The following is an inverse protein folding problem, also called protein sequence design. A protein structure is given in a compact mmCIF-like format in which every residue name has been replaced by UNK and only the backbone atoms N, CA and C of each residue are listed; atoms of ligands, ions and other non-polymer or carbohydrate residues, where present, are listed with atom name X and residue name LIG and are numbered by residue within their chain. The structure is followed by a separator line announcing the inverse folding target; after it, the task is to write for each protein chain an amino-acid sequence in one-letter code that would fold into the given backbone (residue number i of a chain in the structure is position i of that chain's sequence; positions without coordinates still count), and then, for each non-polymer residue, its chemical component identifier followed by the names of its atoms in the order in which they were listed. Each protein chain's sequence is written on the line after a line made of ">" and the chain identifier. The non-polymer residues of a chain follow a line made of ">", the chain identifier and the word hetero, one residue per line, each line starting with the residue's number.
data_IF_192172543772
#
_entry.id   IF_192172543772
#
_cell.length_a   1.000
_cell.length_b   1.000
_cell.length_c   1.000
_cell.angle_alpha   90.00
_cell.angle_beta   90.00
_cell.angle_gamma   90.00
#
_symmetry.space_group_name_H-M   'P 1'
#
loop_
_entity.id
_entity.type
_entity.pdbx_description
1 polymer ?
#
# COMPACT_ATOMS: atom_id res chain seq x y z
N UNK A 1 1.38 -15.16 22.28
CA UNK A 1 1.08 -14.74 23.14
C UNK A 1 1.96 -13.18 22.92
N UNK A 2 2.66 -13.25 21.93
CA UNK A 2 3.12 -11.68 21.34
C UNK A 2 2.24 -10.64 20.17
N UNK A 3 0.69 -11.47 19.55
CA UNK A 3 -0.14 -10.45 18.63
C UNK A 3 -0.54 -9.68 19.88
N UNK A 4 -1.06 -10.21 21.13
CA UNK A 4 -1.95 -9.55 22.11
C UNK A 4 -1.23 -8.17 22.55
N UNK A 5 -0.11 -8.43 22.98
CA UNK A 5 0.73 -7.16 24.01
C UNK A 5 1.15 -6.58 22.26
N UNK A 6 1.50 -6.65 20.93
CA UNK A 6 1.63 -5.77 19.31
C UNK A 6 0.22 -4.73 19.60
N UNK A 7 -0.90 -5.65 20.10
CA UNK A 7 -2.40 -4.89 19.26
C UNK A 7 -2.59 -4.18 20.34
N UNK A 8 -2.39 -4.26 21.81
CA UNK A 8 -2.64 -3.38 23.25
C UNK A 8 -1.50 -2.17 22.37
N UNK A 9 -0.41 -2.33 22.31
CA UNK A 9 0.73 -1.40 22.44
C UNK A 9 0.38 -0.09 21.14
N UNK A 10 0.10 -0.85 20.43
CA UNK A 10 -0.40 -0.08 18.45
C UNK A 10 -1.83 0.20 18.55
N UNK A 11 -3.08 -0.23 19.35
CA UNK A 11 -4.14 -0.12 19.82
C UNK A 11 -4.24 1.41 20.70
N UNK A 12 -3.96 1.63 21.65
CA UNK A 12 -3.46 2.79 22.36
C UNK A 12 -2.89 3.97 22.27
N UNK A 13 -3.27 4.99 21.08
CA UNK A 13 -2.95 6.51 20.98
C UNK A 13 -4.50 6.73 19.93
N UNK A 14 -5.64 6.53 20.21
CA UNK A 14 -6.43 7.78 20.00
C UNK A 14 -6.50 8.56 21.18
N UNK A 15 -4.97 9.17 20.96
CA UNK A 15 -5.17 10.73 21.33
C UNK A 15 -6.39 11.85 20.56
N UNK A 16 -7.37 11.89 20.79
CA UNK A 16 -8.42 12.79 19.85
C UNK A 16 -8.17 14.53 19.86
N UNK A 17 -6.70 14.35 19.86
CA UNK A 17 -6.21 15.97 18.70
C UNK A 17 -5.64 15.29 17.31
N UNK A 18 -6.29 16.45 16.27
CA UNK A 18 -6.08 16.53 15.49
C UNK A 18 -4.37 16.62 15.38
N UNK A 19 -3.70 15.89 15.13
CA UNK A 19 -2.30 16.02 15.27
C UNK A 19 -2.28 16.10 13.78
N UNK A 20 -1.09 17.62 13.29
CA UNK A 20 -1.30 17.64 11.72
C UNK A 20 -0.84 16.24 10.88
N UNK A 21 -1.27 16.46 9.72
CA UNK A 21 -0.84 15.15 8.46
C UNK A 21 0.54 14.38 9.09
N UNK A 22 1.50 15.19 8.71
CA UNK A 22 2.79 14.74 9.16
C UNK A 22 2.78 14.32 10.53
N UNK A 23 2.70 14.69 11.42
CA UNK A 23 3.05 14.09 12.37
C UNK A 23 2.25 12.66 12.89
N UNK A 24 0.95 12.39 12.31
CA UNK A 24 -0.17 10.79 12.76
C UNK A 24 1.42 9.54 12.24
N UNK A 25 1.04 8.33 12.84
CA UNK A 25 1.40 7.16 12.76
C UNK A 25 1.23 7.32 11.22
N UNK A 26 2.03 6.58 10.71
CA UNK A 26 1.81 6.18 9.28
C UNK A 26 1.47 4.16 9.06
N UNK A 27 0.71 4.22 7.85
CA UNK A 27 0.58 2.63 7.28
C UNK A 27 1.62 1.57 7.75
N UNK A 28 2.55 2.28 6.86
CA UNK A 28 4.01 1.71 6.64
C UNK A 28 4.96 1.26 8.29
N UNK A 29 4.65 2.02 9.25
CA UNK A 29 5.34 1.77 10.35
C UNK A 29 4.30 0.30 11.26
N UNK A 30 2.66 -0.18 10.67
CA UNK A 30 2.13 -0.97 11.10
C UNK A 30 2.42 -2.33 10.66
N UNK A 31 2.06 -3.64 10.95
CA UNK A 31 1.95 -4.97 10.56
C UNK A 31 1.12 -4.92 9.57
N UNK A 32 1.59 -4.66 8.44
CA UNK A 32 0.99 -4.97 7.08
C UNK A 32 0.61 -6.44 6.41
N UNK A 33 0.44 -6.66 5.61
CA UNK A 33 -0.29 -8.48 5.02
C UNK A 33 0.86 -8.94 4.31
N UNK A 34 2.38 -8.64 4.91
CA UNK A 34 3.11 -8.93 4.30
C UNK A 34 2.97 -10.48 3.02
N UNK A 35 2.67 -11.24 3.02
CA UNK A 35 2.20 -12.58 2.79
C UNK A 35 1.44 -12.62 1.47
N UNK A 36 0.26 -11.50 1.42
CA UNK A 36 -0.25 -11.37 0.60
C UNK A 36 0.72 -10.38 -1.04
N UNK A 37 0.85 -9.22 -0.02
CA UNK A 37 1.92 -8.58 -0.68
C UNK A 37 2.93 -9.27 -1.71
N UNK A 38 3.59 -10.15 -0.92
CA UNK A 38 4.89 -10.77 -1.15
C UNK A 38 4.34 -11.68 -2.91
N UNK A 39 3.15 -12.49 -2.60
CA UNK A 39 2.15 -13.15 -3.52
C UNK A 39 2.17 -12.21 -4.43
N UNK A 40 1.50 -11.04 -4.22
CA UNK A 40 1.29 -10.28 -5.40
C UNK A 40 2.40 -9.90 -6.23
N UNK A 41 3.47 -9.53 -5.24
CA UNK A 41 4.99 -9.05 -6.00
C UNK A 41 5.81 -10.63 -6.43
N UNK A 42 5.49 -11.69 -6.44
CA UNK A 42 5.91 -13.38 -7.12
C UNK A 42 5.18 -12.82 -8.62
N UNK A 43 4.03 -13.41 -8.50
CA UNK A 43 3.00 -13.13 -9.51
C UNK A 43 3.58 -12.10 -10.49
N UNK A 44 3.93 -10.64 -10.00
CA UNK A 44 4.16 -9.76 -11.09
C UNK A 44 5.54 -10.08 -11.64
N UNK A 45 6.97 -10.60 -11.00
CA UNK A 45 8.28 -11.20 -10.82
C UNK A 45 8.07 -11.84 -11.61
N UNK A 46 7.27 -13.36 -11.83
CA UNK A 46 7.34 -14.37 -12.35
C UNK A 46 6.68 -14.20 -14.14
N UNK A 47 6.39 -12.99 -14.43
CA UNK A 47 5.59 -12.34 -16.18
C UNK A 47 7.44 -12.48 -16.76
N UNK A 48 7.28 -13.79 -17.36
CA UNK A 48 8.34 -14.09 -18.72
C UNK A 48 7.62 -13.70 -19.88
N UNK A 49 7.26 -12.42 -20.42
CA UNK A 49 6.73 -12.52 -22.05
C UNK A 49 8.60 -11.99 -22.27
N UNK A 50 8.88 -12.42 -23.31
CA UNK A 50 9.87 -12.13 -23.84
C UNK A 50 10.15 -11.09 -24.63
N UNK A 51 10.04 -10.31 -24.17
CA UNK A 51 10.47 -8.53 -24.41
C UNK A 51 11.34 -7.88 -23.43
N UNK A 52 12.20 -7.31 -23.81
CA UNK A 52 13.33 -6.15 -23.13
C UNK A 52 13.34 -6.19 -21.50
N UNK A 53 11.73 -5.38 -21.73
CA UNK A 53 11.36 -5.08 -20.32
C UNK A 53 10.29 -5.82 -19.38
N UNK A 54 10.69 -7.54 -19.59
CA UNK A 54 10.57 -8.27 -19.38
C UNK A 54 11.94 -9.54 -18.66
N UNK A 55 12.76 -8.94 -19.34
CA UNK A 55 14.31 -9.70 -19.32
C UNK A 55 14.64 -9.64 -18.17
N UNK A 56 14.66 -7.95 -17.40
CA UNK A 56 15.03 -8.14 -16.09
C UNK A 56 13.92 -6.53 -15.79
N UNK A 57 13.49 -6.79 -14.22
CA UNK A 57 12.03 -6.23 -13.97
C UNK A 57 13.16 -4.83 -13.37
N UNK A 58 13.91 -4.73 -13.51
CA UNK A 58 14.73 -3.28 -12.78
C UNK A 58 14.73 -1.94 -14.01
N UNK A 59 14.28 -2.76 -15.40
CA UNK A 59 13.77 -1.86 -16.66
C UNK A 59 12.90 -1.93 -16.63
N UNK A 60 11.33 -2.06 -16.12
CA UNK A 60 10.23 -1.62 -16.12
C UNK A 60 9.90 -0.40 -15.90
N UNK A 61 9.36 -0.15 -17.12
CA UNK A 61 8.95 1.24 -16.81
C UNK A 61 7.39 1.87 -16.07
N UNK A 62 7.38 1.15 -15.12
CA UNK A 62 6.30 1.56 -13.58
C UNK A 62 6.50 0.76 -12.66
N UNK A 63 6.57 1.05 -11.56
CA UNK A 63 6.87 0.80 -9.68
C UNK A 63 6.46 -0.49 -9.60
N UNK A 64 6.69 -1.84 -9.09
CA UNK A 64 6.36 -2.97 -8.92
C UNK A 64 4.96 -2.86 -7.59
N UNK A 65 3.63 -3.75 -7.84
CA UNK A 65 3.06 -3.66 -6.61
C UNK A 65 3.10 -3.56 -5.39
N UNK A 66 4.44 -4.40 -5.00
CA UNK A 66 5.05 -3.84 -3.24
C UNK A 66 5.34 -2.33 -3.25
N UNK A 67 6.13 -1.44 -4.26
CA UNK A 67 6.64 -0.55 -3.97
C UNK A 67 5.02 0.31 -3.77
N UNK A 68 4.39 0.29 -4.78
CA UNK A 68 2.89 1.50 -4.82
C UNK A 68 2.27 0.87 -3.31
N UNK A 69 2.26 -0.60 -3.01
CA UNK A 69 1.86 -0.18 -1.93
C UNK A 69 2.72 0.09 -0.40
N UNK A 70 3.76 0.04 -0.61
CA UNK A 70 4.26 0.51 0.33
C UNK A 70 4.23 1.93 0.24
N UNK A 71 4.58 3.05 -1.02
CA UNK A 71 4.32 4.35 -0.95
C UNK A 71 2.63 4.38 -0.52
N UNK A 72 1.85 4.00 -0.49
CA UNK A 72 0.53 3.99 -0.40
C UNK A 72 0.56 4.32 1.42
N UNK A 73 0.69 2.66 1.74
CA UNK A 73 0.93 2.75 3.44
C UNK A 73 2.42 4.20 3.98
N UNK A 74 3.15 4.46 3.39
CA UNK A 74 3.87 5.17 3.61
C UNK A 74 3.04 7.35 3.65
N UNK A 75 1.79 7.35 3.06
CA UNK A 75 1.10 7.92 2.92
C UNK A 75 -0.02 8.15 3.65
N UNK A 76 -0.51 7.27 3.93
CA UNK A 76 -2.21 6.92 5.00
C UNK A 76 -2.07 6.46 6.46
N UNK A 77 -2.75 7.43 7.14
CA UNK A 77 -2.66 7.17 8.52
C UNK A 77 -3.24 5.61 8.65
N UNK A 78 -3.40 5.25 10.32
CA UNK A 78 -3.23 4.23 11.01
C UNK A 78 -5.40 4.32 11.15
N UNK A 79 -6.68 3.66 11.17
CA UNK A 79 -6.09 1.77 11.00
C UNK A 79 -6.12 1.45 9.64
N UNK A 80 -5.06 0.18 10.22
CA UNK A 80 -5.06 -0.76 8.55
C UNK A 80 -6.13 -1.06 8.08
N UNK A 81 -7.59 -1.50 8.57
CA UNK A 81 -8.35 -1.97 8.44
C UNK A 81 -9.50 -1.24 7.48
N UNK A 82 -9.39 0.17 8.16
CA UNK A 82 -9.66 1.04 6.40
C UNK A 82 -9.53 1.16 5.42
N UNK A 83 -8.15 1.04 5.08
CA UNK A 83 -7.20 0.33 4.05
C UNK A 83 -7.40 -1.24 3.62
N UNK A 84 -7.51 -2.07 3.74
CA UNK A 84 -7.17 -3.65 3.59
C UNK A 84 -8.11 -3.87 2.42
N UNK A 85 -8.68 -3.46 1.71
CA UNK A 85 -9.72 -3.36 0.57
C UNK A 85 -9.30 -2.63 -0.25
N UNK A 86 -8.32 -1.71 -0.47
CA UNK A 86 -7.13 -1.53 -1.29
C UNK A 86 -6.07 -2.14 -1.01
N UNK A 87 -5.15 -2.31 -0.27
CA UNK A 87 -4.52 -2.76 -0.18
C UNK A 87 -4.41 -4.19 -0.73
N UNK A 88 -5.31 -5.02 -0.68
CA UNK A 88 -5.84 -6.43 -1.14
C UNK A 88 -6.11 -6.27 -2.57
N UNK A 89 -6.78 -5.04 -3.18
CA UNK A 89 -6.84 -4.78 -4.74
C UNK A 89 -5.25 -4.12 -5.47
N UNK A 90 -4.64 -4.23 -4.65
CA UNK A 90 -3.09 -3.53 -5.04
C UNK A 90 -2.77 -4.78 -5.32
N UNK A 91 -2.92 -5.66 -4.08
CA UNK A 91 -2.01 -6.93 -4.61
C UNK A 91 -2.34 -7.92 -5.77
N UNK A 92 -3.28 -7.38 -6.18
CA UNK A 92 -3.78 -8.53 -7.84
C UNK A 92 -3.38 -7.86 -8.66
N UNK A 93 -2.11 -7.93 -8.74
CA UNK A 93 -1.30 -7.52 -10.63
C UNK A 93 -2.00 -7.47 -11.65
N UNK A 94 -2.93 -8.59 -11.90
CA UNK A 94 -3.60 -8.67 -12.77
C UNK A 94 -4.71 -7.78 -12.98
N UNK A 95 -5.15 -7.24 -12.00
CA UNK A 95 -6.56 -6.32 -12.08
C UNK A 95 -6.02 -5.16 -11.81
N UNK A 96 -5.14 -4.77 -10.95
CA UNK A 96 -4.16 -3.53 -10.83
C UNK A 96 -3.68 -2.84 -11.30
N UNK A 97 -3.05 -3.56 -12.86
CA UNK A 97 -2.10 -3.18 -13.63
C UNK A 97 -2.40 -3.69 -15.06
N UNK A 98 -3.26 -4.54 -15.15
CA UNK A 98 -3.92 -4.93 -16.67
C UNK A 98 -4.78 -4.78 -16.41
N UNK A 99 -5.58 -4.58 -15.46
CA UNK A 99 -7.32 -4.91 -15.72
C UNK A 99 -8.11 -3.15 -15.66
N UNK A 100 -7.16 -2.22 -16.00
CA UNK A 100 -7.73 -1.08 -15.97
C UNK A 100 -7.61 0.45 -15.24
N UNK A 101 -7.71 1.50 -15.45
CA UNK A 101 -7.00 2.69 -14.41
C UNK A 101 -7.60 2.38 -12.97
N UNK A 102 -9.05 1.89 -12.72
CA UNK A 102 -9.67 2.23 -12.06
C UNK A 102 -9.27 1.76 -10.38
N UNK A 103 -8.58 0.93 -9.76
CA UNK A 103 -7.68 1.05 -8.72
C UNK A 103 -6.80 1.99 -8.41
N UNK A 104 -6.44 2.18 -9.75
CA UNK A 104 -4.99 3.52 -9.36
C UNK A 104 -5.87 4.56 -8.89
N UNK A 105 -6.87 4.77 -9.81
CA UNK A 105 -8.07 6.38 -9.53
C UNK A 105 -8.62 6.24 -8.05
N UNK A 106 -8.79 5.12 -8.05
CA UNK A 106 -9.56 5.13 -6.44
C UNK A 106 -8.61 5.04 -5.38
N UNK A 107 -7.37 4.72 -5.21
CA UNK A 107 -5.77 4.76 -4.09
C UNK A 107 -5.52 6.48 -4.33
N UNK A 108 -5.24 6.76 -5.41
CA UNK A 108 -5.54 8.47 -5.77
C UNK A 108 -6.60 8.94 -4.81
N UNK A 109 -8.00 8.52 -5.31
CA UNK A 109 -9.10 9.57 -4.60
C UNK A 109 -8.81 9.27 -3.14
N UNK A 110 -8.20 8.32 -2.72
CA UNK A 110 -7.90 7.92 -1.22
C UNK A 110 -6.86 9.37 -0.68
N UNK A 111 -5.70 9.03 -1.34
CA UNK A 111 -4.56 10.27 -1.15
C UNK A 111 -5.17 11.40 -1.10
N UNK A 112 -6.37 11.68 -2.20
CA UNK A 112 -6.43 13.17 -2.27
C UNK A 112 -7.50 13.81 -1.01
N UNK A 113 -8.29 12.93 -0.65
CA UNK A 113 -8.84 12.66 0.33
C UNK A 113 -8.78 13.41 1.37
N UNK A 114 -7.37 12.12 1.82
CA UNK A 114 -6.41 12.42 2.79
C UNK A 114 -6.10 13.89 3.35
N UNK A 115 -5.47 13.96 2.10
CA UNK A 115 -4.25 15.28 2.41
C UNK A 115 -4.91 16.69 1.45
N UNK A 116 -6.01 16.40 0.97
CA UNK A 116 -6.46 17.65 0.45
C UNK A 116 -5.35 18.30 -0.79
N UNK A 117 -5.51 19.66 -0.80
CA UNK A 117 -3.87 20.41 -1.32
C UNK A 117 -2.92 20.81 -0.93
N UNK A 118 -2.83 19.98 0.37
CA UNK A 118 -1.33 19.66 1.66
C UNK A 118 -0.68 18.67 0.79
N UNK A 119 0.84 19.11 0.62
CA UNK A 119 1.73 18.23 0.41
C UNK A 119 1.71 17.07 1.73
N UNK A 120 2.46 15.77 1.08
CA UNK A 120 2.67 14.71 2.15
C UNK A 120 3.86 15.06 3.07
#
# INVERSE_FOLDING_TARGET
>A
MWQTAYARAYHMTESTEKTSPGEQRRLIGMMLPIREISKGGAVEKSRGTGRINNLHRWWATRPTNVSRITAYAALMAPPLSDHEDVIRDMCDYVRSTLGGPEIRERTRGRIRKAWGDHTP
#
